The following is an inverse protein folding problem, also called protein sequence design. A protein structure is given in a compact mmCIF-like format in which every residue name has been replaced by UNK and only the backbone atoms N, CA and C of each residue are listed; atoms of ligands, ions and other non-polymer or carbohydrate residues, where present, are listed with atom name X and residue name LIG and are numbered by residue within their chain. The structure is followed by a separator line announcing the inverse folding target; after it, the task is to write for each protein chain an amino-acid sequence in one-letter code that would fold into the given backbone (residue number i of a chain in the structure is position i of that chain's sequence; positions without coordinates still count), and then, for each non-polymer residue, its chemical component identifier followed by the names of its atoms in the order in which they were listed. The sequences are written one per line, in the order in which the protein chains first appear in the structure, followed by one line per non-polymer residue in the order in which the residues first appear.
data_IF_727471029475
#
_entry.id   IF_727471029475
#
_cell.length_a   1.000
_cell.length_b   1.000
_cell.length_c   1.000
_cell.angle_alpha   90.00
_cell.angle_beta   90.00
_cell.angle_gamma   90.00
#
_symmetry.space_group_name_H-M   'P 1'
#
loop_
_entity.id
_entity.type
_entity.pdbx_description
1 polymer ?
#
# COMPACT_ATOMS: atom_id res chain seq x y z
N UNK A 1 -18.09 19.27 41.72
CA UNK A 1 -17.95 17.51 41.53
C UNK A 1 -18.40 17.62 40.24
N UNK A 2 -16.87 17.18 38.66
CA UNK A 2 -17.22 17.13 37.42
C UNK A 2 -17.94 16.29 37.20
N UNK A 3 -18.98 16.83 36.27
CA UNK A 3 -19.65 15.81 35.56
C UNK A 3 -18.45 15.03 34.14
N UNK A 4 -19.17 13.69 33.58
CA UNK A 4 -18.54 13.40 32.49
C UNK A 4 -18.90 13.77 31.31
N UNK A 5 -18.41 13.99 30.01
CA UNK A 5 -19.27 14.42 29.04
C UNK A 5 -20.19 13.77 28.36
N UNK A 6 -20.41 14.24 27.46
CA UNK A 6 -22.17 13.37 26.57
C UNK A 6 -21.43 12.35 25.39
N UNK A 7 -20.25 12.00 25.17
CA UNK A 7 -19.78 11.62 23.99
C UNK A 7 -18.98 10.21 24.61
N UNK A 8 -19.10 10.07 25.99
CA UNK A 8 -18.44 8.73 27.02
C UNK A 8 -16.85 8.65 26.75
N UNK A 9 -16.14 10.05 25.91
CA UNK A 9 -14.81 10.28 26.61
C UNK A 9 -14.05 9.97 27.57
N UNK A 10 -14.85 10.46 28.83
CA UNK A 10 -14.51 10.80 30.02
C UNK A 10 -13.77 12.28 30.39
N UNK A 11 -14.04 12.82 29.62
CA UNK A 11 -13.81 14.39 29.42
C UNK A 11 -14.43 14.94 30.38
N UNK A 12 -13.90 15.75 31.96
CA UNK A 12 -14.08 15.94 32.57
C UNK A 12 -14.82 17.58 33.14
N UNK A 13 -15.82 17.76 32.61
CA UNK A 13 -16.90 18.81 32.54
C UNK A 13 -17.47 19.62 34.04
N UNK A 14 -16.51 20.52 33.74
CA UNK A 14 -16.99 21.37 35.21
C UNK A 14 -18.43 21.90 35.30
N UNK A 15 -18.71 21.72 36.41
CA UNK A 15 -20.36 22.05 36.53
C UNK A 15 -20.30 23.70 37.59
N UNK A 16 -21.35 24.44 37.49
CA UNK A 16 -21.29 25.38 38.57
C UNK A 16 -21.31 25.14 40.06
N UNK A 17 -21.38 24.17 40.75
CA UNK A 17 -21.23 23.65 41.78
C UNK A 17 -19.37 23.21 41.98
N UNK A 18 -18.40 23.39 41.74
CA UNK A 18 -17.21 22.99 41.36
C UNK A 18 -16.83 24.57 41.60
N UNK A 19 -15.36 24.13 42.94
CA UNK A 19 -15.11 25.44 43.20
C UNK A 19 -14.28 26.33 42.05
N UNK A 20 -14.70 27.17 42.05
CA UNK A 20 -13.77 28.47 40.86
C UNK A 20 -12.65 27.99 40.68
N UNK A 21 -12.44 27.64 39.51
CA UNK A 21 -10.94 27.74 39.02
C UNK A 21 -10.55 27.39 37.31
N UNK A 22 -10.81 28.96 36.48
CA UNK A 22 -10.55 28.79 35.36
C UNK A 22 -9.48 27.96 35.69
N UNK A 23 -8.21 28.59 35.90
CA UNK A 23 -6.98 27.92 35.08
C UNK A 23 -7.39 26.03 35.19
N UNK A 24 -7.46 25.41 36.43
CA UNK A 24 -8.07 24.10 36.68
C UNK A 24 -9.42 23.47 35.63
N UNK A 25 -10.20 24.44 35.00
CA UNK A 25 -10.99 23.74 34.46
C UNK A 25 -10.35 23.92 33.18
N UNK A 26 -9.96 25.00 32.53
CA UNK A 26 -8.82 24.65 31.47
C UNK A 26 -7.96 23.13 31.10
N UNK A 27 -7.21 23.04 32.46
CA UNK A 27 -6.11 22.41 32.58
C UNK A 27 -7.05 20.76 32.11
N UNK A 28 -8.15 20.61 33.01
CA UNK A 28 -9.29 19.37 32.88
C UNK A 28 -9.49 19.28 31.48
N UNK A 29 -9.86 19.91 30.80
CA UNK A 29 -10.40 19.71 29.23
C UNK A 29 -9.36 19.72 28.74
N UNK A 30 -8.15 20.78 28.39
CA UNK A 30 -6.88 19.92 27.52
C UNK A 30 -6.37 18.47 28.00
N UNK A 31 -6.09 18.03 29.56
CA UNK A 31 -5.93 16.98 29.81
C UNK A 31 -6.92 15.72 29.05
N UNK A 32 -7.99 16.29 28.92
CA UNK A 32 -9.16 15.27 28.18
C UNK A 32 -9.41 15.29 27.02
N UNK A 33 -9.12 16.32 26.24
CA UNK A 33 -8.94 16.07 24.78
C UNK A 33 -7.75 16.16 23.92
N UNK A 34 -6.56 16.63 24.73
CA UNK A 34 -5.60 16.43 23.80
C UNK A 34 -4.88 14.69 23.99
N UNK A 35 -5.20 13.84 23.91
CA UNK A 35 -5.13 12.73 24.15
C UNK A 35 -5.69 11.76 23.02
N UNK A 36 -6.41 12.74 22.55
CA UNK A 36 -7.92 12.17 22.06
C UNK A 36 -7.94 12.36 20.57
N UNK A 37 -6.71 14.03 20.33
CA UNK A 37 -6.82 14.12 19.10
C UNK A 37 -5.54 13.59 18.05
N UNK A 38 -4.97 14.18 17.45
CA UNK A 38 -3.71 13.30 16.69
C UNK A 38 -2.40 14.43 17.25
N UNK A 39 -1.96 14.07 18.29
CA UNK A 39 -0.61 14.54 18.72
C UNK A 39 0.21 15.14 17.85
N UNK A 40 1.07 16.13 17.76
CA UNK A 40 2.10 16.51 16.82
C UNK A 40 3.77 16.25 17.61
N UNK A 41 4.73 15.56 17.13
CA UNK A 41 6.39 16.37 18.13
C UNK A 41 7.01 15.70 16.62
N UNK A 42 8.20 16.36 17.31
CA UNK A 42 8.93 16.45 16.14
C UNK A 42 9.75 15.14 15.89
N UNK A 43 9.56 14.29 17.08
CA UNK A 43 10.22 12.64 16.70
C UNK A 43 9.78 11.79 18.12
N UNK A 44 10.06 10.37 17.52
CA UNK A 44 9.44 9.60 18.27
C UNK A 44 10.15 9.37 19.25
N UNK A 45 11.67 10.30 19.84
CA UNK A 45 12.16 10.35 21.11
C UNK A 45 11.81 11.20 21.66
N UNK A 46 11.14 12.35 21.41
CA UNK A 46 10.78 13.64 22.03
C UNK A 46 9.05 12.98 22.56
N UNK A 47 8.73 12.65 21.95
CA UNK A 47 7.46 11.88 22.00
C UNK A 47 7.31 11.06 23.55
N UNK A 48 8.00 9.88 23.46
CA UNK A 48 8.51 8.90 24.42
C UNK A 48 9.25 10.33 25.68
N UNK A 49 9.94 11.21 25.18
CA UNK A 49 10.09 11.65 26.48
C UNK A 49 8.87 12.49 27.11
N UNK A 50 7.83 12.74 26.53
CA UNK A 50 6.33 13.62 27.08
C UNK A 50 5.54 12.62 27.42
N UNK A 51 4.85 11.66 26.51
CA UNK A 51 4.11 10.63 27.21
C UNK A 51 4.57 9.22 28.51
N UNK A 52 4.86 10.16 29.31
CA UNK A 52 5.05 8.96 30.43
C UNK A 52 4.59 9.53 31.40
N UNK A 53 4.78 9.10 32.54
CA UNK A 53 3.94 8.42 33.78
C UNK A 53 2.46 8.44 33.77
N UNK A 54 1.82 9.51 34.70
CA UNK A 54 0.35 9.81 34.09
C UNK A 54 -0.08 10.20 32.94
N UNK A 55 0.71 10.29 31.71
CA UNK A 55 0.42 10.81 30.24
C UNK A 55 1.00 9.81 29.41
N UNK A 56 1.25 8.32 30.20
CA UNK A 56 1.73 7.28 29.40
C UNK A 56 0.69 6.78 28.18
N UNK A 57 1.11 6.39 26.91
CA UNK A 57 0.55 5.83 26.36
C UNK A 57 -0.31 4.92 26.53
N UNK A 58 -2.50 5.30 25.92
CA UNK A 58 -3.23 4.72 25.81
C UNK A 58 -3.65 3.98 23.99
N UNK A 59 -4.29 2.73 24.47
CA UNK A 59 -4.61 2.07 23.08
C UNK A 59 -5.90 3.50 22.60
N UNK A 60 -5.20 3.43 20.99
CA UNK A 60 -5.81 4.44 19.69
C UNK A 60 -5.69 5.87 20.03
N UNK A 61 -4.32 6.05 20.72
CA UNK A 61 -3.79 7.29 20.92
C UNK A 61 -3.11 7.53 19.78
N UNK A 62 -3.30 8.82 18.78
CA UNK A 62 -2.76 8.77 17.57
C UNK A 62 -1.54 9.65 17.61
N UNK A 63 -0.58 9.86 17.22
CA UNK A 63 0.48 10.98 16.85
C UNK A 63 1.09 11.22 15.72
N UNK A 64 1.51 12.20 15.46
CA UNK A 64 2.60 12.90 13.86
C UNK A 64 3.75 13.08 14.25
N UNK A 65 4.73 11.95 13.95
CA UNK A 65 6.02 12.29 13.70
C UNK A 65 6.57 13.45 12.74
N UNK A 66 7.25 14.46 13.21
CA UNK A 66 7.40 15.26 12.02
C UNK A 66 8.48 15.19 11.25
N UNK A 67 9.73 14.52 11.95
CA UNK A 67 11.01 13.96 11.17
C UNK A 67 10.64 13.08 10.18
N UNK A 68 9.57 12.40 10.01
CA UNK A 68 9.81 11.26 9.52
C UNK A 68 8.36 11.61 8.62
N UNK A 69 7.40 12.24 8.66
CA UNK A 69 6.08 13.03 8.34
C UNK A 69 5.27 11.66 8.74
N UNK A 70 5.41 11.04 9.79
CA UNK A 70 4.31 9.70 9.55
C UNK A 70 3.35 9.60 10.48
N UNK A 71 2.33 9.43 10.23
CA UNK A 71 1.17 8.83 11.37
C UNK A 71 1.32 7.42 12.02
N UNK A 72 1.26 7.23 13.54
CA UNK A 72 0.97 6.24 14.16
C UNK A 72 0.18 6.29 15.34
N UNK A 73 -0.34 5.22 15.36
CA UNK A 73 -1.41 4.77 17.03
C UNK A 73 -0.94 4.14 17.28
N UNK A 74 -0.82 4.17 18.81
CA UNK A 74 -0.92 2.95 19.89
C UNK A 74 -1.35 2.12 19.89
N UNK A 75 -1.45 0.39 19.36
CA UNK A 75 -1.93 -0.73 19.67
C UNK A 75 -2.06 -1.02 21.29
N UNK A 76 -2.10 -0.46 22.41
CA UNK A 76 -1.19 -0.75 23.46
C UNK A 76 -0.35 -1.93 24.16
N UNK A 77 0.59 -1.73 22.86
CA UNK A 77 1.78 -2.30 23.15
C UNK A 77 2.74 -1.15 22.76
N UNK A 78 2.88 -1.16 21.69
CA UNK A 78 3.75 -0.19 20.65
C UNK A 78 2.66 0.87 19.31
N UNK A 79 3.73 2.18 19.37
CA UNK A 79 3.26 2.38 18.43
C UNK A 79 3.76 2.10 17.24
N UNK A 80 2.14 1.72 15.98
CA UNK A 80 2.30 1.52 14.90
C UNK A 80 1.84 2.33 13.85
N UNK A 81 2.43 1.62 12.37
CA UNK A 81 1.44 2.90 11.42
C UNK A 81 0.46 2.38 11.00
N UNK A 82 -0.58 3.05 10.75
CA UNK A 82 -2.18 2.21 10.69
C UNK A 82 -1.86 1.16 8.56
N UNK A 83 -2.33 0.09 8.60
CA UNK A 83 -2.16 -0.05 7.53
C UNK A 83 -3.09 0.66 6.00
N UNK A 84 -2.23 0.72 5.53
CA UNK A 84 -2.81 1.40 4.30
C UNK A 84 -3.70 0.79 3.42
N UNK A 85 -4.77 1.30 2.91
CA UNK A 85 -6.11 0.53 2.16
C UNK A 85 -5.23 -0.20 1.16
N UNK A 86 -5.72 -1.32 1.38
CA UNK A 86 -5.43 -2.65 -0.05
C UNK A 86 -6.52 -1.63 -1.09
N UNK A 87 -5.96 -0.99 -2.40
CA UNK A 87 -6.38 -1.27 -3.82
C UNK A 87 -6.01 -1.93 -4.66
N UNK A 88 -7.19 -2.39 -5.48
CA UNK A 88 -7.44 -3.69 -6.36
C UNK A 88 -7.90 -2.95 -8.22
N UNK A 89 -7.45 -2.91 -9.12
CA UNK A 89 -7.91 -3.59 -10.34
C UNK A 89 -8.15 -4.23 -11.51
N UNK A 90 -8.87 -4.11 -12.16
CA UNK A 90 -9.17 -5.44 -12.94
C UNK A 90 -9.39 -4.59 -14.63
N UNK A 91 -9.11 -3.84 -14.80
CA UNK A 91 -9.15 -2.64 -15.91
C UNK A 91 -7.71 -1.93 -16.01
N UNK A 92 -8.37 -1.12 -17.36
CA UNK A 92 -7.26 -0.56 -17.75
C UNK A 92 -5.81 -1.13 -18.66
N UNK A 93 -5.69 -2.46 -18.63
CA UNK A 93 -5.00 -3.25 -19.61
C UNK A 93 -4.90 -2.82 -20.84
N UNK A 94 -4.21 -2.49 -21.64
CA UNK A 94 -3.73 -2.05 -22.60
C UNK A 94 -3.08 -3.47 -23.35
N UNK A 95 -3.71 -4.51 -24.91
CA UNK A 95 -3.08 -5.20 -25.31
C UNK A 95 -1.96 -5.17 -26.70
N UNK A 96 -1.43 -5.73 -26.75
CA UNK A 96 -0.18 -5.68 -27.77
C UNK A 96 -0.80 -6.72 -28.78
N UNK A 97 -0.46 -6.11 -30.17
CA UNK A 97 -1.39 -6.81 -31.19
C UNK A 97 -0.64 -8.34 -31.29
N UNK A 98 -1.85 -8.95 -31.73
CA UNK A 98 -1.08 -10.57 -31.72
C UNK A 98 -1.46 -11.35 -29.60
N UNK A 99 -1.78 -10.95 -29.54
CA UNK A 99 -2.71 -11.29 -27.62
C UNK A 99 -3.83 -10.52 -27.66
N UNK A 100 -4.89 -11.72 -26.86
CA UNK A 100 -6.18 -10.93 -26.41
C UNK A 100 -5.74 -10.89 -24.69
N UNK A 101 -6.95 -9.93 -23.88
CA UNK A 101 -6.72 -10.38 -22.26
C UNK A 101 -7.87 -11.84 -22.48
N UNK A 102 -7.48 -12.45 -21.31
CA UNK A 102 -8.53 -13.17 -20.59
C UNK A 102 -8.76 -12.67 -19.07
N UNK A 103 -8.06 -12.31 -18.49
CA UNK A 103 -7.83 -11.71 -16.99
C UNK A 103 -7.16 -11.03 -16.85
N UNK A 104 -6.98 -9.99 -15.92
CA UNK A 104 -6.17 -8.93 -15.37
C UNK A 104 -6.66 -8.26 -13.80
N UNK A 105 -5.60 -8.52 -12.63
CA UNK A 105 -5.89 -7.67 -11.63
C UNK A 105 -4.48 -7.58 -11.27
N UNK A 106 -4.36 -6.28 -10.28
CA UNK A 106 -3.62 -5.70 -10.05
C UNK A 106 -3.99 -5.64 -8.71
N UNK A 107 -3.21 -5.74 -7.88
CA UNK A 107 -3.20 -5.41 -6.20
C UNK A 107 -2.21 -4.36 -5.57
N UNK A 108 -2.55 -3.33 -4.71
CA UNK A 108 -2.02 -2.45 -4.36
C UNK A 108 -1.73 -2.07 -2.78
N UNK A 109 -0.57 -2.49 -2.01
CA UNK A 109 -0.89 -2.11 -0.51
C UNK A 109 0.25 -1.13 -0.35
N UNK A 110 0.02 0.27 -0.26
CA UNK A 110 0.88 1.44 -0.10
C UNK A 110 1.88 1.23 -0.98
N UNK A 111 3.39 1.09 -1.08
CA UNK A 111 4.21 1.15 -2.26
C UNK A 111 4.61 -0.86 -2.49
N UNK A 112 3.91 -1.36 -2.07
CA UNK A 112 3.82 -3.09 -2.50
C UNK A 112 3.00 -2.93 -3.85
N UNK A 113 3.27 -3.48 -5.43
CA UNK A 113 2.05 -3.42 -6.29
C UNK A 113 2.74 -5.21 -6.56
N UNK A 114 1.29 -5.90 -6.85
CA UNK A 114 1.47 -7.19 -7.24
C UNK A 114 0.48 -7.20 -8.61
N UNK A 115 1.04 -7.82 -9.63
CA UNK A 115 -0.09 -7.45 -10.91
C UNK A 115 -0.10 -9.42 -11.26
N UNK A 116 -1.50 -9.68 -11.81
CA UNK A 116 -1.64 -11.21 -12.72
C UNK A 116 -2.10 -10.80 -13.90
N UNK A 117 -1.61 -11.02 -14.92
CA UNK A 117 -2.19 -10.99 -16.17
C UNK A 117 -2.38 -12.35 -16.47
N UNK A 118 -3.66 -12.20 -17.44
CA UNK A 118 -3.87 -13.52 -17.82
C UNK A 118 -4.10 -13.17 -19.34
N UNK A 119 -3.48 -13.99 -20.19
CA UNK A 119 -3.56 -13.68 -22.20
C UNK A 119 -3.69 -14.83 -22.78
N UNK A 120 -4.22 -14.85 -23.92
CA UNK A 120 -3.85 -15.79 -25.03
C UNK A 120 -2.90 -15.14 -26.19
N UNK A 121 -2.45 -15.88 -26.76
CA UNK A 121 -1.82 -15.39 -27.75
C UNK A 121 -2.19 -16.05 -28.70
N UNK A 122 -2.87 -14.80 -30.12
CA UNK A 122 -3.85 -14.70 -30.92
C UNK A 122 -2.70 -14.52 -32.48
N UNK A 123 -1.20 -13.94 -32.22
CA UNK A 123 -0.96 -14.19 -33.36
C UNK A 123 0.08 -15.29 -33.85
N UNK A 124 1.01 -15.31 -34.74
CA UNK A 124 1.87 -16.05 -35.08
C UNK A 124 2.52 -16.70 -34.02
N UNK A 125 3.46 -18.12 -34.13
CA UNK A 125 4.21 -18.70 -32.66
C UNK A 125 5.70 -17.49 -32.78
N UNK A 126 5.18 -17.59 -31.33
CA UNK A 126 6.85 -17.04 -30.76
C UNK A 126 7.70 -18.34 -31.08
N UNK A 127 9.07 -18.51 -31.52
CA UNK A 127 10.05 -19.49 -31.54
C UNK A 127 10.96 -19.14 -30.58
N UNK A 128 10.83 -20.36 -29.70
CA UNK A 128 12.19 -20.33 -28.82
C UNK A 128 13.30 -21.23 -29.59
N UNK A 129 14.72 -20.43 -28.93
CA UNK A 129 16.06 -20.85 -29.24
C UNK A 129 16.72 -20.99 -28.02
N UNK A 130 17.22 -22.08 -27.36
CA UNK A 130 18.36 -21.81 -26.44
C UNK A 130 17.63 -20.91 -25.27
N UNK A 131 16.37 -21.99 -25.03
CA UNK A 131 15.27 -20.66 -23.89
C UNK A 131 15.47 -19.50 -24.02
N UNK A 132 15.76 -18.85 -25.51
CA UNK A 132 15.32 -17.24 -25.82
C UNK A 132 14.12 -16.98 -26.50
N UNK A 133 13.67 -16.25 -27.04
CA UNK A 133 12.39 -15.73 -27.67
C UNK A 133 12.56 -14.33 -28.31
N UNK A 134 12.78 -14.08 -29.63
CA UNK A 134 12.28 -12.56 -30.10
C UNK A 134 11.42 -11.65 -28.92
N UNK A 135 12.25 -10.59 -28.48
CA UNK A 135 11.85 -9.85 -27.36
C UNK A 135 10.32 -9.16 -27.99
N UNK A 136 9.06 -9.97 -27.40
CA UNK A 136 7.73 -9.57 -27.77
C UNK A 136 6.99 -9.31 -26.72
N UNK A 137 6.46 -7.80 -26.78
CA UNK A 137 5.34 -7.30 -26.04
C UNK A 137 4.33 -7.52 -26.37
N UNK A 138 3.46 -7.77 -24.68
CA UNK A 138 2.45 -8.48 -24.74
C UNK A 138 1.26 -7.64 -24.41
N UNK A 139 1.71 -6.40 -23.67
CA UNK A 139 0.29 -5.69 -22.89
C UNK A 139 1.18 -4.58 -22.59
N UNK A 140 0.65 -3.62 -22.44
CA UNK A 140 0.82 -2.78 -21.48
C UNK A 140 -0.03 -2.03 -19.82
N UNK A 141 0.30 -2.26 -18.71
CA UNK A 141 -0.26 -2.13 -17.54
C UNK A 141 -1.02 0.00 -17.56
N UNK A 142 -2.38 -0.53 -16.71
CA UNK A 142 -2.29 1.19 -16.92
C UNK A 142 -1.16 1.68 -15.62
N UNK A 143 -1.50 2.96 -15.93
CA UNK A 143 -1.32 4.20 -14.72
C UNK A 143 -1.24 3.99 -13.44
N UNK A 144 -0.43 4.12 -12.50
CA UNK A 144 -0.16 3.76 -11.22
C UNK A 144 -0.01 2.01 -10.73
N UNK A 145 -0.08 1.55 -11.76
CA UNK A 145 0.32 -0.16 -11.46
C UNK A 145 1.88 0.00 -12.15
N UNK A 146 2.50 0.86 -12.53
CA UNK A 146 3.80 0.12 -13.15
C UNK A 146 5.16 0.77 -12.42
N UNK A 147 6.26 0.20 -12.97
CA UNK A 147 7.55 0.15 -11.91
C UNK A 147 7.48 2.13 -12.09
N UNK A 148 8.42 2.59 -10.97
CA UNK A 148 8.31 4.23 -11.39
C UNK A 148 9.98 4.21 -11.35
N UNK A 149 10.91 3.42 -10.86
CA UNK A 149 12.00 3.36 -10.78
C UNK A 149 13.08 2.79 -11.85
N UNK A 150 12.55 1.61 -12.28
CA UNK A 150 13.60 0.71 -12.82
C UNK A 150 12.52 -0.51 -13.57
N UNK A 151 13.09 -1.14 -14.75
CA UNK A 151 12.14 -2.15 -15.32
C UNK A 151 12.55 -3.36 -14.40
N UNK A 152 11.42 -4.35 -13.88
CA UNK A 152 11.12 -5.26 -13.33
C UNK A 152 11.43 -6.62 -13.78
N UNK A 153 11.74 -7.37 -13.21
CA UNK A 153 11.70 -9.09 -13.99
C UNK A 153 10.35 -9.65 -13.35
N UNK A 154 9.40 -10.55 -14.18
CA UNK A 154 9.02 -11.39 -13.89
C UNK A 154 8.59 -12.33 -14.80
N UNK A 155 7.99 -13.72 -13.93
CA UNK A 155 7.84 -15.11 -14.44
C UNK A 155 6.16 -14.97 -15.52
N UNK A 156 6.50 -15.50 -16.03
CA UNK A 156 5.08 -16.14 -16.97
C UNK A 156 4.97 -17.94 -17.01
N UNK A 157 3.59 -18.34 -17.06
CA UNK A 157 3.71 -19.71 -17.12
C UNK A 157 2.41 -20.08 -17.82
N UNK A 158 2.28 -20.96 -19.18
CA UNK A 158 1.51 -21.84 -19.83
C UNK A 158 1.19 -23.21 -19.51
N UNK A 159 1.79 -23.46 -18.61
CA UNK A 159 1.00 -25.24 -18.39
C UNK A 159 1.99 -26.20 -18.81
N UNK A 160 2.48 -25.51 -20.00
CA UNK A 160 3.16 -26.49 -21.25
C UNK A 160 4.87 -25.62 -21.03
N UNK A 161 4.90 -24.60 -21.01
CA UNK A 161 5.96 -23.93 -21.45
C UNK A 161 5.52 -22.52 -20.51
N UNK A 162 6.97 -22.39 -20.01
CA UNK A 162 7.42 -20.81 -19.16
C UNK A 162 8.67 -20.06 -19.57
N UNK A 163 8.68 -19.31 -18.95
CA UNK A 163 9.83 -17.89 -18.93
C UNK A 163 9.61 -16.64 -18.07
N UNK A 164 10.62 -16.19 -18.47
CA UNK A 164 10.96 -14.70 -17.83
C UNK A 164 9.91 -13.65 -19.36
N UNK A 165 9.67 -12.45 -18.42
CA UNK A 165 9.23 -11.33 -18.95
C UNK A 165 9.85 -10.05 -18.59
N UNK A 166 10.11 -9.03 -18.71
CA UNK A 166 10.28 -7.53 -18.11
C UNK A 166 9.35 -6.71 -18.18
N UNK A 167 8.89 -5.98 -16.95
CA UNK A 167 7.96 -4.90 -17.28
C UNK A 167 8.41 -3.61 -17.12
N UNK A 168 8.63 -2.37 -17.68
CA UNK A 168 8.92 -1.13 -18.34
C UNK A 168 8.35 -0.11 -17.19
N UNK A 169 8.94 1.27 -17.12
CA UNK A 169 8.60 1.97 -16.21
C UNK A 169 7.87 2.41 -17.28
N UNK A 170 7.39 2.48 -18.45
CA UNK A 170 6.52 2.85 -19.40
C UNK A 170 5.43 1.51 -19.14
N UNK A 171 5.14 0.67 -18.27
CA UNK A 171 4.29 -0.40 -18.31
C UNK A 171 4.58 -1.45 -19.31
N UNK A 172 4.92 -1.15 -19.93
CA UNK A 172 5.32 -2.51 -21.54
C UNK A 172 5.81 -3.91 -20.74
N UNK A 173 4.88 -4.65 -20.88
CA UNK A 173 5.33 -6.14 -20.42
C UNK A 173 5.96 -7.10 -22.33
N UNK A 174 7.65 -7.50 -21.68
CA UNK A 174 7.94 -7.54 -23.01
C UNK A 174 8.44 -9.19 -22.39
N UNK A 175 8.04 -10.11 -23.45
CA UNK A 175 8.04 -11.84 -23.21
C UNK A 175 10.15 -11.81 -23.23
N UNK A 176 10.56 -12.49 -22.62
CA UNK A 176 12.33 -12.45 -22.68
C UNK A 176 12.38 -13.79 -23.33
N UNK A 177 12.30 -14.83 -22.26
CA UNK A 177 12.58 -15.96 -22.32
C UNK A 177 11.69 -17.19 -22.51
N UNK A 178 11.68 -17.91 -22.92
CA UNK A 178 10.51 -19.14 -23.26
C UNK A 178 11.22 -20.57 -22.88
N UNK A 179 10.82 -21.90 -22.20
CA UNK A 179 11.07 -23.00 -22.12
C UNK A 179 10.87 -24.00 -23.76
N UNK A 180 9.57 -23.01 -24.07
CA UNK A 180 9.54 -23.68 -25.68
C UNK A 180 8.59 -22.87 -26.52
N UNK A 181 8.14 -23.24 -27.26
CA UNK A 181 7.51 -22.05 -28.49
C UNK A 181 6.01 -21.72 -27.74
N UNK A 182 5.65 -20.99 -28.08
CA UNK A 182 4.63 -19.82 -27.47
C UNK A 182 3.55 -19.63 -29.04
N UNK A 183 3.05 -21.39 -28.72
CA UNK A 183 2.02 -20.70 -30.54
C UNK A 183 0.79 -20.08 -30.40
N UNK A 184 0.26 -19.82 -31.40
CA UNK A 184 -0.99 -19.65 -31.46
C UNK A 184 -1.96 -19.92 -30.48
N UNK A 185 -3.06 -19.87 -29.70
CA UNK A 185 -4.09 -20.39 -28.87
C UNK A 185 -3.25 -21.13 -27.26
N UNK A 186 -2.03 -20.34 -26.82
CA UNK A 186 -1.31 -20.59 -25.69
C UNK A 186 -1.65 -19.67 -24.83
N UNK A 187 -2.46 -19.98 -23.99
CA UNK A 187 -2.66 -19.28 -22.53
C UNK A 187 -1.59 -19.02 -21.72
N UNK A 188 -0.92 -17.30 -21.59
CA UNK A 188 0.27 -17.13 -20.59
C UNK A 188 -0.59 -16.16 -19.07
N UNK A 189 -0.25 -16.87 -18.28
CA UNK A 189 -0.25 -16.20 -16.77
C UNK A 189 1.07 -15.24 -16.07
N UNK A 190 1.22 -14.30 -16.49
CA UNK A 190 2.27 -13.69 -15.65
C UNK A 190 1.63 -12.90 -14.67
N UNK A 191 2.77 -13.23 -13.41
CA UNK A 191 3.28 -12.60 -12.09
C UNK A 191 3.90 -11.20 -12.00
N UNK A 192 4.37 -10.83 -11.40
CA UNK A 192 5.13 -9.94 -10.76
C UNK A 192 4.31 -9.43 -9.64
N UNK A 193 5.72 -9.06 -8.76
CA UNK A 193 5.72 -7.64 -7.55
C UNK A 193 6.77 -6.91 -7.73
N UNK A 194 6.71 -5.96 -7.22
CA UNK A 194 7.38 -4.84 -7.00
C UNK A 194 7.05 -3.68 -5.99
N UNK A 195 7.87 -2.44 -5.92
CA UNK A 195 7.93 -1.69 -5.30
C UNK A 195 7.84 -0.70 -6.00
N UNK A 196 6.83 0.56 -5.74
CA UNK A 196 6.78 1.52 -6.21
C UNK A 196 7.32 3.13 -5.46
N UNK A 197 8.23 3.65 -5.99
CA UNK A 197 8.63 5.33 -5.36
C UNK A 197 7.50 5.56 -5.30
N UNK A 198 6.94 6.80 -4.58
CA UNK A 198 6.09 8.02 -4.57
C UNK A 198 7.04 8.74 -4.75
#
# INVERSE_FOLDING_TARGET
MTAPDQYGQNVAIWQMTDAPSIPGAAQALADGIIPRTVMRFASASARGGTLQGAYAPVEGMATYLLDVNRLEVYNGSAWVTPPQALTSTTSGLVMEPGFSQLDFAGYREGRNVMIDVYLTRTGATINESDGNILDTACCTLPAGWRPTHQTINGAWDSGVASGGFVLGTDGICTLRSASGNINNGSNLRLHSTFLITT
#
